data_IF_709983884452
#
_entry.id   IF_709983884452
#
_cell.length_a   1.000
_cell.length_b   1.000
_cell.length_c   1.000
_cell.angle_alpha   90.00
_cell.angle_beta   90.00
_cell.angle_gamma   90.00
#
_symmetry.space_group_name_H-M   'P 1'
#
loop_
_entity.id
_entity.type
_entity.pdbx_description
1 polymer ?
#
# COMPACT_ATOMS: atom_id res chain seq x y z
N UNK A 1 34.78 57.20 12.60
CA UNK A 1 35.35 55.59 11.88
C UNK A 1 35.56 55.03 13.30
N UNK A 2 34.30 54.22 13.24
CA UNK A 2 34.60 52.97 14.52
C UNK A 2 33.24 52.21 14.01
N UNK A 3 33.67 50.73 13.76
CA UNK A 3 32.74 49.94 13.21
C UNK A 3 32.43 48.73 13.96
N UNK A 4 31.83 48.83 14.74
CA UNK A 4 31.23 47.69 15.52
C UNK A 4 31.45 46.31 15.22
N UNK A 5 32.06 45.54 15.82
CA UNK A 5 31.68 43.85 15.47
C UNK A 5 30.80 43.33 15.80
N UNK A 6 30.42 42.22 14.73
CA UNK A 6 29.34 41.46 14.76
C UNK A 6 29.54 40.39 15.04
N UNK A 7 29.09 39.82 16.27
CA UNK A 7 29.39 38.37 16.93
C UNK A 7 28.43 37.63 16.12
N UNK A 8 29.54 36.96 15.76
CA UNK A 8 28.86 35.64 14.32
C UNK A 8 28.99 34.03 15.40
N UNK A 9 27.46 33.89 15.84
CA UNK A 9 26.44 33.22 16.49
C UNK A 9 27.01 31.61 15.38
N UNK A 10 27.68 30.86 15.92
CA UNK A 10 27.73 29.60 15.25
C UNK A 10 26.43 28.84 15.54
N UNK A 11 25.37 29.04 15.03
CA UNK A 11 24.60 27.59 14.24
C UNK A 11 25.05 26.61 14.44
N UNK A 12 24.45 25.53 15.39
CA UNK A 12 25.00 24.49 15.93
C UNK A 12 24.04 23.36 14.59
N UNK A 13 24.60 22.82 13.24
CA UNK A 13 23.93 21.84 12.82
C UNK A 13 23.60 20.58 13.62
N UNK A 14 22.19 20.56 13.93
CA UNK A 14 21.79 19.28 14.27
C UNK A 14 21.94 18.13 13.03
N UNK A 15 23.41 17.28 13.15
CA UNK A 15 23.47 16.60 12.49
C UNK A 15 22.77 15.45 13.23
N UNK A 16 21.68 14.72 11.89
CA UNK A 16 20.93 14.09 11.98
C UNK A 16 21.10 12.77 12.37
N UNK A 17 21.24 11.68 13.30
CA UNK A 17 21.51 10.76 13.41
C UNK A 17 21.95 9.99 12.34
N UNK A 18 22.93 9.68 11.67
CA UNK A 18 23.73 8.64 10.59
C UNK A 18 22.56 7.64 10.70
N UNK A 19 21.59 7.21 10.25
CA UNK A 19 21.04 5.89 10.09
C UNK A 19 22.26 4.61 9.44
N UNK A 20 22.32 3.89 10.82
CA UNK A 20 22.76 2.77 10.62
C UNK A 20 22.50 2.26 9.20
N UNK A 21 23.19 2.31 8.36
CA UNK A 21 23.19 1.17 6.99
C UNK A 21 22.59 0.31 6.84
N UNK A 22 21.19 0.16 5.93
CA UNK A 22 21.14 -1.32 5.76
C UNK A 22 22.00 -2.23 5.36
N UNK A 23 21.76 -3.72 5.57
CA UNK A 23 22.67 -4.54 5.07
C UNK A 23 21.91 -6.41 4.89
N UNK A 24 22.52 -6.83 3.95
CA UNK A 24 21.82 -8.10 3.38
C UNK A 24 21.09 -8.23 2.48
N UNK A 25 20.02 -8.77 2.01
CA UNK A 25 18.91 -8.63 0.88
C UNK A 25 18.33 -7.34 0.99
N UNK A 26 18.92 -6.37 -0.05
CA UNK A 26 17.80 -4.73 0.53
C UNK A 26 17.57 -4.21 -0.92
N UNK A 27 17.92 -4.72 -1.99
CA UNK A 27 17.56 -4.36 -3.23
C UNK A 27 17.07 -5.69 -4.40
N UNK A 28 16.33 -5.27 -5.03
CA UNK A 28 14.84 -4.55 -4.98
C UNK A 28 14.05 -4.16 -3.94
N UNK A 29 13.32 -3.49 -3.57
CA UNK A 29 12.10 -2.80 -2.93
C UNK A 29 11.31 -2.31 -3.81
N UNK A 30 10.22 -2.49 -3.91
CA UNK A 30 9.16 -1.84 -4.59
C UNK A 30 7.96 -2.21 -3.83
N UNK A 31 6.86 -1.17 -3.89
CA UNK A 31 5.96 -1.18 -2.50
C UNK A 31 5.51 -2.18 -1.42
N UNK A 32 6.77 -1.75 -0.38
CA UNK A 32 7.26 -2.83 0.57
C UNK A 32 5.65 -2.31 1.60
N UNK A 33 5.43 -3.53 2.41
CA UNK A 33 4.59 -3.50 3.38
C UNK A 33 5.37 -4.79 4.65
N UNK A 34 5.10 -4.18 5.66
CA UNK A 34 5.77 -4.89 6.55
C UNK A 34 5.08 -5.35 7.99
N UNK A 35 5.39 -6.71 8.59
CA UNK A 35 4.90 -6.80 9.59
C UNK A 35 5.80 -7.54 10.78
N UNK A 36 5.17 -7.64 12.08
CA UNK A 36 6.19 -8.63 12.75
C UNK A 36 5.36 -9.78 13.38
N UNK A 37 6.32 -10.75 13.44
CA UNK A 37 5.92 -11.54 14.25
C UNK A 37 6.75 -12.09 15.22
N UNK A 38 6.49 -12.22 16.56
CA UNK A 38 7.11 -12.91 17.47
C UNK A 38 9.06 -11.80 17.51
N UNK A 39 9.94 -12.16 17.66
CA UNK A 39 11.43 -11.60 17.38
C UNK A 39 11.60 -10.95 15.96
N UNK A 40 10.86 -10.94 14.97
CA UNK A 40 11.22 -11.19 13.46
C UNK A 40 10.29 -10.73 12.94
N UNK A 41 10.61 -9.20 12.17
CA UNK A 41 10.25 -8.55 11.04
C UNK A 41 9.99 -9.26 9.74
N UNK A 42 9.24 -9.46 8.98
CA UNK A 42 8.68 -9.19 7.53
C UNK A 42 8.37 -8.73 6.59
N UNK A 43 9.03 -8.36 5.41
CA UNK A 43 8.95 -7.15 4.55
C UNK A 43 8.20 -8.31 3.39
N UNK A 44 7.13 -7.66 2.64
CA UNK A 44 6.70 -8.45 1.37
C UNK A 44 6.95 -6.82 0.61
N UNK A 45 7.29 -7.25 -1.09
CA UNK A 45 6.92 -6.19 -1.58
C UNK A 45 6.68 -6.74 -3.09
N UNK A 46 6.44 -5.76 -4.00
CA UNK A 46 6.20 -6.01 -5.34
C UNK A 46 7.53 -7.51 -6.05
N UNK A 47 7.16 -8.02 -6.72
CA UNK A 47 7.85 -8.95 -7.48
C UNK A 47 8.99 -8.59 -8.69
N UNK A 48 9.52 -9.91 -9.28
CA UNK A 48 10.42 -9.91 -10.21
C UNK A 48 10.49 -10.54 -11.18
N UNK A 49 9.28 -10.46 -12.03
CA UNK A 49 8.95 -10.86 -13.19
C UNK A 49 9.32 -12.06 -13.98
N UNK A 50 8.11 -13.27 -13.63
CA UNK A 50 8.61 -14.11 -14.11
C UNK A 50 9.84 -15.16 -13.17
N UNK A 51 9.98 -14.23 -12.32
CA UNK A 51 11.22 -15.08 -11.24
C UNK A 51 10.83 -14.86 -10.16
N UNK A 52 9.97 -14.28 -9.53
CA UNK A 52 9.83 -14.28 -8.19
C UNK A 52 8.30 -13.54 -8.40
N UNK A 53 6.78 -14.58 -7.70
CA UNK A 53 5.69 -13.81 -7.82
C UNK A 53 5.59 -12.36 -6.77
N UNK A 54 5.82 -12.56 -5.44
CA UNK A 54 6.70 -11.38 -4.25
C UNK A 54 8.15 -11.47 -4.11
N UNK A 55 8.49 -10.82 -3.85
CA UNK A 55 9.61 -10.64 -3.04
C UNK A 55 9.25 -10.43 -1.58
N UNK A 56 10.40 -11.16 -0.24
CA UNK A 56 9.74 -11.57 0.89
C UNK A 56 11.29 -12.00 1.28
N UNK A 57 11.23 -10.89 2.70
CA UNK A 57 12.86 -10.89 3.32
C UNK A 57 12.27 -10.84 5.02
N UNK A 58 13.00 -11.19 5.50
CA UNK A 58 12.57 -11.27 7.39
C UNK A 58 14.13 -10.59 7.48
N UNK A 59 13.52 -9.88 8.84
CA UNK A 59 14.96 -9.41 9.96
C UNK A 59 14.63 -9.20 11.30
N UNK A 60 15.54 -9.10 12.44
CA UNK A 60 15.34 -9.70 13.66
C UNK A 60 15.28 -7.98 14.15
N UNK A 61 16.68 -6.72 13.46
CA UNK A 61 16.64 -5.63 13.77
C UNK A 61 16.43 -4.54 13.03
N UNK A 62 15.85 -4.83 11.97
CA UNK A 62 14.93 -3.50 11.02
C UNK A 62 16.19 -3.21 9.93
N UNK A 63 17.87 -3.58 10.53
CA UNK A 63 19.07 -3.49 9.57
C UNK A 63 19.34 -4.51 8.68
N UNK A 64 19.47 -5.81 9.40
CA UNK A 64 20.12 -6.70 8.70
C UNK A 64 19.01 -7.09 7.85
N UNK A 65 18.76 -7.59 6.36
CA UNK A 65 17.42 -8.60 5.62
C UNK A 65 18.05 -9.72 4.92
N UNK A 66 17.12 -11.01 5.74
CA UNK A 66 17.51 -11.90 4.60
C UNK A 66 16.39 -12.32 3.91
N UNK A 67 16.89 -12.89 2.81
CA UNK A 67 15.51 -13.36 1.81
C UNK A 67 14.53 -14.18 2.34
N UNK A 68 13.66 -14.47 2.13
CA UNK A 68 12.76 -15.81 2.36
C UNK A 68 11.75 -15.87 0.65
N UNK A 69 11.65 -17.10 0.83
CA UNK A 69 11.14 -17.35 -0.64
C UNK A 69 9.69 -16.79 -0.49
N UNK A 70 9.09 -16.65 -2.00
CA UNK A 70 8.00 -16.13 -2.42
C UNK A 70 6.48 -16.69 -1.75
N UNK A 71 5.76 -15.97 -0.99
CA UNK A 71 4.20 -16.52 0.10
C UNK A 71 3.89 -17.62 -1.18
N UNK A 72 3.71 -17.46 -2.27
CA UNK A 72 3.01 -18.26 -3.24
C UNK A 72 4.65 -18.51 -4.42
N UNK A 73 4.40 -19.60 -4.66
CA UNK A 73 5.75 -20.14 -5.90
C UNK A 73 5.36 -19.42 -6.81
N UNK A 74 3.92 -19.18 -7.52
CA UNK A 74 3.73 -18.86 -8.81
C UNK A 74 2.30 -18.28 -8.82
N UNK A 75 2.13 -17.00 -10.03
CA UNK A 75 0.62 -16.70 -9.79
C UNK A 75 -0.44 -17.84 -9.95
N UNK A 76 -1.36 -18.14 -9.59
CA UNK A 76 -2.47 -18.67 -9.45
C UNK A 76 -2.64 -19.18 -10.76
N UNK A 77 -3.92 -20.29 -11.19
CA UNK A 77 -4.42 -20.02 -12.38
C UNK A 77 -5.49 -19.65 -12.59
N UNK A 78 -6.23 -18.90 -11.38
CA UNK A 78 -7.73 -18.19 -11.21
C UNK A 78 -6.54 -17.01 -11.91
N UNK A 79 -5.31 -16.45 -11.48
CA UNK A 79 -4.89 -15.29 -11.72
C UNK A 79 -4.52 -15.17 -12.93
N UNK A 80 -3.93 -16.07 -13.48
CA UNK A 80 -3.48 -16.11 -14.71
C UNK A 80 -4.61 -15.75 -15.97
N UNK A 81 -5.94 -16.31 -15.82
CA UNK A 81 -7.07 -16.47 -16.61
C UNK A 81 -7.65 -15.26 -15.91
N UNK A 82 -8.20 -14.72 -14.93
CA UNK A 82 -8.76 -13.13 -14.59
C UNK A 82 -7.50 -11.91 -15.34
N UNK A 83 -6.46 -11.83 -15.46
CA UNK A 83 -5.61 -10.99 -15.93
C UNK A 83 -4.62 -11.78 -16.78
N UNK A 84 -4.67 -12.07 -18.39
CA UNK A 84 -4.23 -12.86 -19.10
C UNK A 84 -2.67 -11.77 -19.13
N UNK A 85 -1.80 -12.18 -19.54
CA UNK A 85 -0.10 -11.98 -19.28
C UNK A 85 0.35 -11.02 -18.12
N UNK A 86 -0.31 -11.11 -17.14
CA UNK A 86 0.42 -10.81 -15.60
C UNK A 86 1.72 -11.37 -15.58
N UNK A 87 3.17 -11.50 -14.87
CA UNK A 87 3.86 -11.85 -15.23
C UNK A 87 4.64 -12.25 -13.69
N UNK A 88 3.89 -11.38 -12.58
CA UNK A 88 4.27 -11.29 -11.11
C UNK A 88 3.14 -10.48 -10.31
N UNK A 89 3.48 -10.61 -8.82
CA UNK A 89 2.21 -9.55 -8.48
C UNK A 89 2.70 -8.94 -7.88
N UNK A 90 2.13 -7.77 -7.26
CA UNK A 90 2.19 -6.07 -6.93
C UNK A 90 1.79 -5.84 -5.51
N UNK A 91 2.64 -4.81 -5.05
CA UNK A 91 1.57 -3.96 -3.76
C UNK A 91 0.97 -4.63 -3.08
N UNK A 92 2.00 -5.87 -2.15
CA UNK A 92 0.82 -6.82 -1.19
C UNK A 92 0.84 -6.09 -0.16
N UNK A 93 -0.12 -6.38 0.44
CA UNK A 93 -0.28 -5.72 2.42
C UNK A 93 -0.88 -7.07 3.12
N UNK A 94 -0.11 -6.89 4.19
CA UNK A 94 -0.15 -7.73 4.81
C UNK A 94 -0.51 -7.40 6.61
N UNK A 95 -1.70 -7.96 6.72
CA UNK A 95 -2.30 -8.11 8.24
C UNK A 95 -2.98 -9.38 9.00
N UNK A 96 -2.55 -9.29 10.46
CA UNK A 96 -3.21 -10.19 11.26
C UNK A 96 -4.22 -10.10 11.41
N UNK A 97 -5.09 -11.06 11.11
CA UNK A 97 -6.76 -10.91 11.49
C UNK A 97 -6.86 -12.84 12.19
N UNK A 98 -6.97 -12.38 13.76
CA UNK A 98 -7.63 -13.53 14.24
C UNK A 98 -5.91 -14.35 14.54
N UNK A 99 -6.18 -15.47 14.30
CA UNK A 99 -5.05 -16.61 14.04
C UNK A 99 -3.93 -16.75 12.57
N UNK A 100 -4.73 -15.95 12.11
CA UNK A 100 -4.14 -15.62 10.52
C UNK A 100 -3.42 -14.50 10.20
N UNK A 101 -2.66 -14.69 9.25
CA UNK A 101 -2.15 -13.85 8.81
C UNK A 101 -2.82 -13.59 6.93
N UNK A 102 -3.28 -12.48 6.42
CA UNK A 102 -4.09 -12.65 5.55
C UNK A 102 -2.92 -11.51 4.28
N UNK A 103 -2.49 -11.83 3.37
CA UNK A 103 -1.53 -11.49 2.47
C UNK A 103 -2.70 -10.93 0.90
N UNK A 104 -3.01 -9.92 0.84
CA UNK A 104 -3.34 -9.07 -0.22
C UNK A 104 -2.50 -9.08 -1.06
N UNK A 105 -2.29 -9.23 -2.29
CA UNK A 105 -1.94 -8.84 -3.34
C UNK A 105 -2.19 -8.15 -4.76
N UNK A 106 -2.00 -7.52 -5.67
CA UNK A 106 -2.27 -7.16 -7.35
C UNK A 106 -1.80 -8.24 -8.23
N UNK A 107 -2.29 -8.44 -9.02
CA UNK A 107 -2.25 -9.14 -10.69
C UNK A 107 -2.89 -8.22 -11.71
N UNK A 108 -1.65 -7.57 -12.67
CA UNK A 108 -2.05 -6.18 -13.53
C UNK A 108 -1.17 -6.51 -14.49
N UNK A 109 -1.34 -5.67 -15.54
CA UNK A 109 -0.65 -5.30 -16.38
C UNK A 109 -0.57 -3.85 -16.60
N UNK A 110 1.01 -2.92 -16.67
CA UNK A 110 1.10 -1.68 -16.87
C UNK A 110 0.22 -0.70 -17.40
N UNK A 111 -0.18 -0.17 -17.14
CA UNK A 111 -0.70 0.98 -18.04
C UNK A 111 -2.32 0.47 -17.91
N UNK A 112 -3.29 -0.52 -17.35
CA UNK A 112 -4.31 -1.16 -17.90
C UNK A 112 -5.17 -0.99 -16.42
N UNK A 113 -6.33 -1.36 -16.45
CA UNK A 113 -7.38 -1.51 -15.80
C UNK A 113 -8.25 -2.92 -15.32
N UNK A 114 -7.31 -3.53 -16.41
CA UNK A 114 -7.60 -4.91 -16.53
C UNK A 114 -7.07 -5.49 -15.38
N UNK A 115 -7.53 -5.66 -13.88
CA UNK A 115 -6.62 -5.81 -12.66
C UNK A 115 -7.23 -6.82 -11.86
N UNK A 116 -6.87 -7.66 -10.88
CA UNK A 116 -7.19 -8.24 -9.71
C UNK A 116 -6.74 -8.10 -8.15
N UNK A 117 -7.45 -8.06 -7.39
CA UNK A 117 -6.61 -8.38 -6.14
C UNK A 117 -7.05 -9.97 -5.96
N UNK A 118 -6.05 -10.78 -5.10
CA UNK A 118 -6.10 -11.51 -4.78
C UNK A 118 -5.77 -11.65 -2.99
N UNK A 119 -5.81 -12.58 -2.63
CA UNK A 119 -5.92 -12.80 -1.02
C UNK A 119 -5.36 -14.28 -0.50
N UNK A 120 -3.80 -14.61 0.19
CA UNK A 120 -3.18 -15.69 0.51
C UNK A 120 -3.33 -15.43 2.24
N UNK A 121 -3.22 -17.01 2.62
CA UNK A 121 -3.40 -16.69 4.36
C UNK A 121 -2.03 -17.70 4.59
N UNK A 122 -2.13 -17.65 5.71
CA UNK A 122 -1.08 -18.59 6.60
C UNK A 122 -1.32 -18.22 8.23
N UNK A 123 -1.05 -19.08 8.82
CA UNK A 123 -0.93 -19.03 10.46
C UNK A 123 0.54 -19.33 11.34
N UNK A 124 1.55 -18.89 10.17
CA UNK A 124 2.96 -18.61 10.78
C UNK A 124 3.30 -17.65 9.69
N UNK A 125 4.13 -16.96 9.79
CA UNK A 125 5.50 -16.74 8.84
C UNK A 125 6.76 -16.80 8.85
N UNK A 126 6.96 -17.73 9.75
CA UNK A 126 7.89 -18.32 9.82
C UNK A 126 8.47 -19.62 9.31
N UNK A 127 9.06 -19.98 8.24
CA UNK A 127 9.17 -20.84 7.44
C UNK A 127 10.04 -22.20 8.17
N UNK A 128 10.28 -22.04 9.33
CA UNK A 128 11.06 -22.68 10.38
C UNK A 128 9.85 -23.52 11.34
N UNK A 129 8.92 -22.79 11.08
CA UNK A 129 7.60 -22.94 12.31
C UNK A 129 6.47 -23.98 11.84
N UNK A 130 6.29 -25.10 12.33
CA UNK A 130 4.87 -25.70 12.52
C UNK A 130 3.64 -25.35 12.07
N UNK A 131 3.26 -25.43 11.04
CA UNK A 131 1.68 -25.34 9.69
C UNK A 131 2.29 -24.20 9.32
N UNK A 132 3.81 -23.64 8.75
CA UNK A 132 4.02 -22.66 7.57
C UNK A 132 3.57 -23.50 6.73
N UNK A 133 2.79 -22.32 5.87
CA UNK A 133 1.86 -22.79 4.33
C UNK A 133 1.07 -21.67 4.20
N UNK A 134 1.41 -21.10 3.10
CA UNK A 134 0.36 -20.22 2.43
C UNK A 134 -0.24 -20.68 1.42
N UNK A 135 -1.62 -20.49 1.83
CA UNK A 135 -2.88 -20.95 1.20
C UNK A 135 -3.58 -19.67 0.40
N UNK A 136 -3.28 -19.94 -1.39
CA UNK A 136 -4.54 -18.95 -1.95
C UNK A 136 -5.74 -19.31 -1.73
N UNK A 137 -6.82 -18.22 -1.38
CA UNK A 137 -7.62 -18.20 -0.84
C UNK A 137 -8.69 -17.09 -2.20
N UNK A 138 -7.87 -16.84 -3.40
CA UNK A 138 -8.71 -16.78 -4.84
C UNK A 138 -8.97 -14.79 -5.03
N UNK A 139 -9.57 -14.79 -5.91
CA UNK A 139 -10.07 -13.75 -6.04
C UNK A 139 -10.66 -13.02 -5.01
N UNK A 140 -10.66 -11.58 -5.07
CA UNK A 140 -11.03 -10.52 -3.90
C UNK A 140 -11.87 -9.81 -4.22
N UNK A 141 -11.51 -9.01 -5.49
CA UNK A 141 -12.01 -8.05 -6.47
C UNK A 141 -11.24 -7.45 -7.81
N UNK A 142 -12.08 -7.41 -8.60
CA UNK A 142 -11.48 -7.19 -10.21
C UNK A 142 -11.81 -6.01 -10.78
N UNK A 143 -11.30 -5.71 -11.70
CA UNK A 143 -11.61 -4.50 -12.42
C UNK A 143 -11.14 -4.76 -14.14
N UNK A 144 -12.02 -4.47 -14.98
CA UNK A 144 -11.66 -4.68 -16.56
C UNK A 144 -12.16 -2.97 -17.20
N UNK A 145 -11.58 -2.65 -18.48
CA UNK A 145 -11.81 -1.59 -19.36
C UNK A 145 -13.05 -1.51 -18.93
N UNK A 146 -13.66 -0.25 -18.90
CA UNK A 146 -14.67 0.66 -18.49
C UNK A 146 -14.99 0.56 -17.20
N UNK A 147 -14.79 0.10 -16.25
CA UNK A 147 -15.16 -0.12 -14.24
C UNK A 147 -14.81 1.58 -13.88
N UNK A 148 -14.72 2.04 -13.16
CA UNK A 148 -14.71 3.20 -12.50
C UNK A 148 -13.52 3.31 -11.87
N UNK A 149 -12.65 2.19 -11.74
CA UNK A 149 -11.46 2.24 -10.66
C UNK A 149 -10.01 1.13 -11.41
N UNK A 150 -9.06 1.25 -11.05
CA UNK A 150 -8.49 -0.06 -11.27
C UNK A 150 -8.28 -1.17 -9.78
N UNK A 151 -8.27 -2.62 -9.68
CA UNK A 151 -8.16 -3.58 -8.34
C UNK A 151 -6.71 -3.64 -8.82
N UNK A 152 -5.88 -2.42 -8.40
CA UNK A 152 -4.42 -3.06 -7.28
C UNK A 152 -4.40 -2.35 -5.82
N UNK A 153 -3.15 -2.27 -5.46
CA UNK A 153 -2.91 -1.67 -4.26
C UNK A 153 -3.68 -1.97 -2.97
N UNK A 154 -4.18 -2.97 -2.77
CA UNK A 154 -4.72 -3.38 -2.02
C UNK A 154 -4.14 -2.83 -0.39
N UNK A 155 -5.05 -2.01 0.72
CA UNK A 155 -4.58 -2.30 1.91
C UNK A 155 -5.76 -2.35 2.80
N UNK A 156 -5.22 -2.95 3.70
CA UNK A 156 -6.37 -3.76 5.27
C UNK A 156 -6.35 -2.57 6.04
N UNK A 157 -7.43 -2.19 6.46
CA UNK A 157 -7.82 -1.85 8.09
C UNK A 157 -8.87 -2.18 8.56
N UNK A 158 -8.72 -2.19 10.00
CA UNK A 158 -9.94 -2.50 10.95
C UNK A 158 -10.51 -1.46 11.49
N UNK A 159 -11.60 -0.92 11.65
CA UNK A 159 -11.95 0.41 11.94
C UNK A 159 -12.54 -0.26 13.51
N UNK A 160 -12.47 0.99 14.31
CA UNK A 160 -12.81 1.24 15.84
C UNK A 160 -13.76 0.46 16.12
N UNK A 161 -14.85 -0.22 15.31
CA UNK A 161 -15.87 -0.97 15.80
C UNK A 161 -15.72 -2.30 15.37
N UNK A 162 -14.55 -2.35 15.12
CA UNK A 162 -13.75 -4.52 14.93
C UNK A 162 -14.26 -4.22 13.32
N UNK A 163 -15.02 -3.38 12.57
CA UNK A 163 -15.18 -3.62 10.69
C UNK A 163 -13.81 -3.81 9.91
N UNK A 164 -14.41 -4.75 9.02
CA UNK A 164 -12.96 -4.97 7.78
C UNK A 164 -13.08 -3.80 6.97
N UNK A 165 -12.67 -3.71 6.82
CA UNK A 165 -12.40 -2.61 5.39
C UNK A 165 -11.07 -3.30 4.45
N UNK A 166 -10.91 -2.89 3.28
CA UNK A 166 -9.97 -3.15 2.30
C UNK A 166 -10.19 -1.46 1.58
N UNK A 167 -8.89 -0.62 1.46
CA UNK A 167 -8.33 0.80 0.72
C UNK A 167 -8.00 0.24 -0.87
N UNK A 168 -8.16 0.67 -2.18
CA UNK A 168 -7.40 0.02 -3.04
C UNK A 168 -7.78 1.11 -3.99
N UNK A 169 -6.24 1.13 -4.96
CA UNK A 169 -7.12 1.37 -6.76
C UNK A 169 -6.02 2.67 -7.25
N UNK A 170 -5.99 2.94 -8.16
CA UNK A 170 -4.36 3.46 -8.86
C UNK A 170 -5.23 4.56 -9.89
N UNK A 171 -4.81 5.63 -10.31
CA UNK A 171 -5.77 6.10 -11.11
C UNK A 171 -6.89 6.03 -11.62
N UNK A 172 -7.37 6.24 -12.50
CA UNK A 172 -9.19 6.49 -12.79
C UNK A 172 -9.75 6.77 -12.26
N UNK A 173 -10.79 6.46 -11.24
CA UNK A 173 -12.01 6.90 -10.41
C UNK A 173 -11.06 7.46 -8.91
N UNK A 174 -9.79 6.74 -8.73
CA UNK A 174 -9.31 7.40 -7.70
C UNK A 174 -9.23 6.10 -6.82
N UNK A 175 -8.67 6.37 -5.05
CA UNK A 175 -9.12 5.11 -4.08
C UNK A 175 -9.87 5.08 -3.89
N UNK A 176 -10.82 3.29 -3.55
CA UNK A 176 -11.88 2.77 -3.09
C UNK A 176 -11.73 2.70 -1.92
N UNK A 177 -13.04 2.17 -1.29
CA UNK A 177 -12.96 1.56 -0.06
C UNK A 177 -13.86 0.61 0.00
N UNK A 178 -13.85 -0.43 0.04
CA UNK A 178 -14.79 -1.55 0.59
C UNK A 178 -14.93 -1.80 1.86
N UNK A 179 -15.98 -3.10 2.13
CA UNK A 179 -16.21 -3.22 3.51
C UNK A 179 -16.15 -4.93 2.88
N UNK A 180 -15.44 -5.74 3.89
CA UNK A 180 -14.83 -7.07 4.01
C UNK A 180 -16.03 -7.72 4.88
N UNK A 181 -16.18 -8.73 4.68
CA UNK A 181 -16.10 -10.08 5.31
C UNK A 181 -15.48 -10.67 6.20
N UNK A 182 -15.34 -10.32 7.56
CA UNK A 182 -14.28 -10.77 8.60
C UNK A 182 -14.36 -12.53 8.21
N UNK A 183 -15.23 -12.98 8.21
CA UNK A 183 -14.55 -14.50 7.70
C UNK A 183 -13.58 -15.00 6.22
N UNK A 184 -13.95 -14.76 5.66
CA UNK A 184 -13.51 -14.89 4.08
C UNK A 184 -12.58 -14.13 4.05
N UNK A 185 -11.97 -12.00 4.42
CA UNK A 185 -11.44 -11.42 4.00
C UNK A 185 -11.75 -11.03 2.75
N UNK A 186 -12.91 -11.19 2.15
CA UNK A 186 -13.50 -10.68 0.66
C UNK A 186 -15.05 -9.76 1.41
N UNK A 187 -14.90 -9.08 -0.08
CA UNK A 187 -16.33 -7.93 -0.31
C UNK A 187 -17.32 -8.60 0.64
N UNK A 188 -17.77 -8.05 1.79
CA UNK A 188 -19.16 -8.42 2.17
C UNK A 188 -20.14 -8.30 1.30
N UNK A 189 -21.28 -9.70 1.38
CA UNK A 189 -22.33 -9.64 0.49
C UNK A 189 -23.28 -7.86 0.13
N UNK A 190 -23.26 -7.88 -1.21
CA UNK A 190 -23.80 -6.02 -1.53
C UNK A 190 -23.31 -5.16 -1.27
N UNK A 191 -21.64 -5.52 -0.90
CA UNK A 191 -20.56 -4.32 -0.47
C UNK A 191 -20.08 -3.67 -1.95
N UNK A 192 -20.11 -2.32 -2.40
CA UNK A 192 -19.82 -1.68 -3.39
C UNK A 192 -18.67 -1.01 -2.72
N UNK A 193 -17.59 -0.78 -3.75
CA UNK A 193 -16.54 0.04 -3.70
C UNK A 193 -16.90 1.47 -3.55
N UNK A 194 -16.21 2.05 -2.62
CA UNK A 194 -16.72 3.88 -2.58
C UNK A 194 -15.54 4.68 -2.56
N UNK A 195 -15.54 5.48 -3.82
CA UNK A 195 -14.43 6.49 -4.16
C UNK A 195 -14.37 7.23 -2.49
N UNK A 196 -13.05 7.08 -2.25
CA UNK A 196 -12.85 8.00 -0.92
C UNK A 196 -11.82 9.15 -1.10
N UNK A 197 -10.95 9.09 -2.40
CA UNK A 197 -10.03 10.32 -2.78
C UNK A 197 -10.20 9.96 -4.01
N UNK A 198 -9.84 11.39 -4.51
CA UNK A 198 -8.89 11.38 -5.27
C UNK A 198 -7.72 12.61 -6.14
N UNK A 199 -6.92 12.82 -6.69
CA UNK A 199 -6.28 13.98 -6.99
C UNK A 199 -7.12 15.15 -7.90
N UNK A 200 -7.55 14.70 -8.77
CA UNK A 200 -8.41 15.48 -9.68
C UNK A 200 -7.53 16.72 -9.90
N UNK A 201 -7.24 16.20 -11.36
CA UNK A 201 -5.93 17.19 -12.07
C UNK A 201 -6.82 18.14 -13.29
N UNK A 202 -7.92 18.09 -13.18
CA UNK A 202 -8.86 18.63 -14.52
C UNK A 202 -8.84 17.33 -15.54
N UNK A 203 -8.47 17.81 -16.99
CA UNK A 203 -8.16 17.09 -18.06
C UNK A 203 -7.22 15.84 -17.75
N UNK A 204 -6.33 15.93 -16.78
CA UNK A 204 -5.22 15.66 -16.66
C UNK A 204 -5.42 14.18 -15.82
N UNK A 205 -4.61 12.82 -15.99
CA UNK A 205 -4.87 11.62 -15.55
C UNK A 205 -5.10 11.62 -14.07
N UNK A 206 -6.06 11.15 -12.99
CA UNK A 206 -5.80 11.43 -11.99
C UNK A 206 -4.82 10.51 -10.97
N UNK A 207 -3.23 10.93 -10.89
CA UNK A 207 -2.80 10.46 -10.72
C UNK A 207 -2.62 10.35 -9.32
N UNK A 208 -3.40 9.61 -9.12
CA UNK A 208 -3.18 8.61 -7.18
C UNK A 208 -3.57 7.44 -7.17
N UNK A 209 -2.49 7.08 -5.90
CA UNK A 209 -2.23 5.11 -5.81
C UNK A 209 -1.83 5.06 -4.39
N UNK A 210 -1.82 3.25 -4.56
CA UNK A 210 -1.30 3.05 -3.02
C UNK A 210 -1.76 3.62 -1.79
N UNK A 211 -3.38 3.00 -1.24
CA UNK A 211 -3.58 4.29 -0.35
C UNK A 211 -3.64 3.35 0.77
N UNK A 212 -2.77 3.64 2.21
CA UNK A 212 -2.87 3.43 3.42
C UNK A 212 -3.75 4.02 4.32
N UNK A 213 -4.47 3.25 5.23
CA UNK A 213 -5.26 3.91 6.13
C UNK A 213 -4.90 3.58 7.59
N UNK A 214 -4.45 4.68 8.90
CA UNK A 214 -4.11 4.31 9.77
C UNK A 214 -5.43 4.86 11.04
N UNK A 215 -5.40 4.17 12.19
CA UNK A 215 -6.23 4.86 13.30
C UNK A 215 -4.63 5.44 14.01
N UNK A 216 -5.61 6.64 14.40
CA UNK A 216 -4.05 7.10 15.57
C UNK A 216 -4.81 8.60 15.54
N UNK A 217 -4.29 8.57 17.20
CA UNK A 217 -5.14 9.87 18.23
C UNK A 217 -6.49 10.51 17.79
N UNK A 218 -7.04 9.25 18.11
CA UNK A 218 -8.61 9.94 17.39
C UNK A 218 -9.17 10.09 16.27
N UNK A 219 -8.16 10.34 14.85
CA UNK A 219 -9.00 10.31 13.53
C UNK A 219 -8.36 8.97 12.88
N UNK A 220 -8.85 8.63 11.85
CA UNK A 220 -8.12 7.98 10.75
C UNK A 220 -7.46 8.68 9.77
N UNK A 221 -6.27 8.47 9.35
CA UNK A 221 -5.26 9.11 8.41
C UNK A 221 -5.42 8.01 7.15
N UNK A 222 -5.51 8.53 6.19
CA UNK A 222 -5.47 8.33 4.84
C UNK A 222 -4.12 8.98 3.92
N UNK A 223 -3.28 8.17 3.71
CA UNK A 223 -1.94 8.24 3.30
C UNK A 223 -2.36 7.35 1.78
N UNK A 224 -1.50 8.62 0.93
CA UNK A 224 -1.81 7.87 -0.96
C UNK A 224 -0.67 8.91 -1.21
N UNK A 225 -0.22 8.11 -2.79
CA UNK A 225 0.95 8.22 -3.03
C UNK A 225 0.14 9.05 -4.56
N UNK A 226 0.89 10.41 -4.44
CA UNK A 226 0.37 11.25 -5.43
C UNK A 226 1.53 11.20 -7.20
N UNK A 227 1.08 11.26 -8.43
CA UNK A 227 1.82 11.73 -9.48
C UNK A 227 2.62 10.23 -9.70
N UNK A 228 3.95 10.26 -10.78
CA UNK A 228 4.24 9.14 -11.45
C UNK A 228 5.30 8.61 -10.60
N UNK A 229 5.16 7.36 -10.56
CA UNK A 229 5.96 6.36 -9.96
C UNK A 229 6.97 5.70 -11.13
N UNK A 230 7.63 4.80 -10.73
CA UNK A 230 8.18 3.47 -12.08
C UNK A 230 8.89 4.40 -13.01
N UNK A 231 9.71 5.64 -12.83
CA UNK A 231 10.78 6.29 -13.94
C UNK A 231 11.74 7.32 -13.79
N UNK A 232 12.65 5.73 -12.89
CA UNK A 232 13.42 5.98 -12.05
C UNK A 232 14.27 7.22 -11.56
N UNK A 233 15.17 8.09 -11.88
CA UNK A 233 15.76 9.65 -11.15
C UNK A 233 14.09 10.64 -11.28
N UNK A 234 13.15 10.42 -12.75
CA UNK A 234 12.27 10.93 -13.27
C UNK A 234 11.19 11.03 -12.65
N UNK A 235 11.03 10.12 -11.77
CA UNK A 235 9.83 10.09 -10.97
C UNK A 235 9.66 11.30 -10.21
N UNK A 236 8.25 11.69 -10.00
CA UNK A 236 7.29 12.71 -9.62
C UNK A 236 6.63 12.74 -8.00
N UNK A 237 6.81 11.10 -7.73
CA UNK A 237 5.93 10.38 -6.84
C UNK A 237 6.19 11.18 -5.45
N UNK A 238 5.28 11.11 -4.40
CA UNK A 238 5.13 12.14 -3.05
C UNK A 238 4.26 11.19 -2.60
N UNK A 239 4.19 11.35 -1.10
CA UNK A 239 2.58 10.75 -0.50
C UNK A 239 2.17 12.51 0.19
N UNK A 240 0.76 12.00 0.10
CA UNK A 240 -0.24 12.93 1.17
C UNK A 240 -0.76 12.09 2.03
N UNK A 241 -0.79 12.54 3.21
CA UNK A 241 -1.51 12.47 3.96
C UNK A 241 -2.95 13.27 4.83
N UNK A 242 -4.07 12.31 4.85
CA UNK A 242 -5.27 13.54 5.11
C UNK A 242 -6.08 12.88 6.44
N UNK A 243 -7.26 13.73 6.74
CA UNK A 243 -7.47 12.88 8.52
C UNK A 243 -8.62 13.17 7.75
N UNK A 244 -9.56 11.90 8.62
CA UNK A 244 -10.85 11.57 8.66
C UNK A 244 -10.89 11.43 9.98
N UNK A 245 -12.53 11.82 10.80
CA UNK A 245 -13.04 11.36 12.07
C UNK A 245 -13.75 9.91 12.35
N UNK A 246 -13.72 9.34 10.91
CA UNK A 246 -14.76 8.07 10.77
C UNK A 246 -13.95 7.12 9.47
N UNK A 247 -13.86 6.27 9.63
CA UNK A 247 -13.46 5.61 8.21
C UNK A 247 -14.28 6.02 6.79
N UNK A 248 -15.46 6.09 7.21
CA UNK A 248 -16.64 6.09 6.08
C UNK A 248 -16.83 7.72 5.79
N UNK A 249 -16.32 8.79 7.26
CA UNK A 249 -15.95 10.34 6.78
C UNK A 249 -14.92 10.58 5.59
N UNK A 250 -15.60 11.60 5.14
CA UNK A 250 -14.63 12.27 3.99
C UNK A 250 -13.19 12.57 4.41
N UNK A 251 -11.97 12.38 3.74
CA UNK A 251 -10.62 12.89 4.24
C UNK A 251 -10.56 14.38 3.66
N UNK A 252 -10.31 15.21 4.26
CA UNK A 252 -10.22 16.35 4.00
C UNK A 252 -9.00 16.89 3.95
N UNK A 253 -9.06 17.55 3.34
CA UNK A 253 -7.57 18.45 2.57
C UNK A 253 -7.28 19.63 3.30
N UNK A 254 -6.41 21.03 3.60
CA UNK A 254 -5.97 21.52 4.10
C UNK A 254 -7.26 22.75 4.20
N UNK A 255 -7.75 22.85 3.22
CA UNK A 255 -8.73 23.83 3.09
C UNK A 255 -10.21 23.18 3.44
N UNK A 256 -10.00 22.00 3.77
CA UNK A 256 -11.35 21.23 4.64
C UNK A 256 -12.57 20.84 3.51
N UNK A 257 -11.50 20.56 2.38
CA UNK A 257 -12.62 19.88 1.02
C UNK A 257 -12.36 18.35 1.13
N UNK A 258 -13.80 17.41 0.54
CA UNK A 258 -13.57 16.33 0.57
C UNK A 258 -12.69 15.87 -0.81
N UNK A 259 -11.87 14.79 0.05
CA UNK A 259 -11.00 14.55 -1.26
C UNK A 259 -11.49 13.32 -2.63
N UNK A 260 -12.62 13.08 -1.99
CA UNK A 260 -13.61 12.40 -3.31
C UNK A 260 -14.66 13.63 -4.00
N UNK A 261 -14.26 14.90 -3.58
CA UNK A 261 -15.54 15.75 -4.40
C UNK A 261 -15.16 15.44 -5.79
N UNK A 262 -16.10 16.10 -6.74
CA UNK A 262 -15.40 16.17 -8.16
C UNK A 262 -15.05 17.78 -8.09
N UNK A 263 -15.17 18.52 -7.32
CA UNK A 263 -14.78 20.37 -7.08
C UNK A 263 -13.00 20.05 -6.32
N UNK A 264 -12.63 18.91 -6.21
CA UNK A 264 -11.14 18.67 -5.61
C UNK A 264 -10.58 19.15 -6.69
N UNK A 265 -9.43 20.34 -6.35
CA UNK A 265 -8.35 20.62 -6.99
C UNK A 265 -6.80 20.28 -5.93
N UNK A 266 -6.16 19.27 -6.35
CA UNK A 266 -5.36 19.31 -5.07
C UNK A 266 -4.51 20.84 -5.43
N UNK A 267 -3.83 21.33 -4.14
CA UNK A 267 -3.30 22.28 -3.52
C UNK A 267 -1.56 21.86 -4.50
N UNK A 268 -1.30 22.71 -5.27
CA UNK A 268 0.50 22.67 -5.44
C UNK A 268 1.18 22.25 -4.20
N UNK A 269 1.96 21.32 -4.02
CA UNK A 269 3.10 21.18 -2.82
C UNK A 269 3.57 22.49 -3.04
N UNK A 270 3.96 23.03 -1.40
CA UNK A 270 4.69 23.91 -0.92
C UNK A 270 5.26 22.98 -0.68
#
# INVERSE_FOLDING_TARGET
>A
ASRGAVASGSEALITAPREAALSGDVVPAHDPVLIREGDRYYVYSTGQRDRRPLVARTSRDLRHWAPLPSPLPDLPDWARTAVPGALEMWAPDIARVGDRYRLYYSVSRFGTQHSAIGLATATTLDPAAPGYGWRDEGLVIASREGDPYNAIDPAFVRDRQGRQWLSFGSFWGGIQLIRLDPGSGKPAAGAKPQMIARRDMGDKTNAIEAPFIIDHGGWYWLIVSFDFCCRGTKSSYHLRIRPARSIEAPFLDPSGRAMRSRLYKSPSPR
#
